data_IF_443753143757
#
_entry.id   IF_443753143757
#
_cell.length_a   1.000
_cell.length_b   1.000
_cell.length_c   1.000
_cell.angle_alpha   90.00
_cell.angle_beta   90.00
_cell.angle_gamma   90.00
#
_symmetry.space_group_name_H-M   'P 1'
#
loop_
_entity.id
_entity.type
_entity.pdbx_description
1 polymer ?
#
# COMPACT_ATOMS: atom_id res chain seq x y z
N UNK A 1 -9.06 -25.40 7.43
CA UNK A 1 -10.53 -25.32 7.59
C UNK A 1 -10.76 -24.37 8.65
N UNK A 2 -10.92 -23.06 8.32
CA UNK A 2 -11.45 -22.05 9.31
C UNK A 2 -12.23 -21.52 9.00
N UNK A 3 -12.95 -21.42 10.10
CA UNK A 3 -14.64 -20.68 9.60
C UNK A 3 -15.43 -19.36 9.46
N UNK A 4 -15.71 -19.01 8.56
CA UNK A 4 -15.85 -17.57 8.60
C UNK A 4 -17.02 -17.56 9.62
N UNK A 5 -17.19 -16.37 10.36
CA UNK A 5 -17.89 -15.66 11.58
C UNK A 5 -18.20 -14.13 10.85
N UNK A 6 -19.39 -14.38 10.15
CA UNK A 6 -20.09 -13.07 10.07
C UNK A 6 -20.29 -12.06 11.08
N UNK A 7 -19.86 -11.18 11.44
CA UNK A 7 -20.43 -9.64 11.60
C UNK A 7 -20.36 -8.84 11.17
N UNK A 8 -21.55 -8.05 10.97
CA UNK A 8 -21.71 -6.55 10.43
C UNK A 8 -21.00 -5.70 11.37
N UNK A 9 -20.28 -5.00 11.29
CA UNK A 9 -19.55 -3.33 11.44
C UNK A 9 -18.11 -2.93 11.18
N UNK A 10 -17.66 -2.37 9.92
CA UNK A 10 -16.84 -1.99 9.85
C UNK A 10 -15.88 -2.57 9.13
N UNK A 11 -16.00 -2.68 8.10
CA UNK A 11 -14.57 -3.99 7.62
C UNK A 11 -13.39 -3.56 7.84
N UNK A 12 -12.71 -4.00 9.03
CA UNK A 12 -10.83 -4.27 8.86
C UNK A 12 -10.87 -5.76 8.70
N UNK A 13 -10.21 -6.54 7.29
CA UNK A 13 -9.93 -7.22 6.75
C UNK A 13 -8.65 -7.62 7.40
N UNK A 14 -8.12 -8.25 8.65
CA UNK A 14 -6.46 -8.67 8.88
C UNK A 14 -6.49 -9.94 8.27
N UNK A 15 -5.55 -9.95 7.13
CA UNK A 15 -4.98 -10.73 6.74
C UNK A 15 -3.52 -10.43 6.60
N UNK A 16 -2.90 -11.51 7.63
CA UNK A 16 -1.09 -12.73 7.24
C UNK A 16 -2.07 -13.07 8.56
N UNK A 17 -2.31 -14.83 8.12
CA UNK A 17 -2.45 -15.90 9.34
C UNK A 17 -0.71 -16.39 9.26
N UNK A 18 0.01 -16.83 10.12
CA UNK A 18 1.13 -16.97 10.33
C UNK A 18 2.08 -18.13 9.09
N UNK A 19 1.24 -18.51 8.59
CA UNK A 19 1.88 -19.36 7.33
C UNK A 19 2.01 -18.35 6.33
N UNK A 20 1.38 -17.32 5.52
CA UNK A 20 1.42 -16.42 5.29
C UNK A 20 2.72 -15.69 4.67
N UNK A 21 3.07 -15.33 5.86
CA UNK A 21 4.18 -14.58 6.57
C UNK A 21 5.59 -15.60 6.19
N UNK A 22 5.29 -16.50 7.34
CA UNK A 22 6.41 -17.98 6.95
C UNK A 22 6.54 -17.87 5.48
N UNK A 23 5.52 -18.28 4.57
CA UNK A 23 6.29 -18.64 3.28
C UNK A 23 6.39 -17.48 2.48
N UNK A 24 6.39 -15.85 2.56
CA UNK A 24 6.91 -15.27 2.14
C UNK A 24 8.45 -14.62 2.87
N UNK A 25 8.61 -15.24 3.63
CA UNK A 25 10.10 -15.30 4.61
C UNK A 25 10.84 -16.72 3.65
N UNK A 26 10.42 -17.69 3.58
CA UNK A 26 10.86 -18.63 2.90
C UNK A 26 11.22 -18.26 1.38
N UNK A 27 10.45 -17.63 0.75
CA UNK A 27 10.65 -17.35 -0.55
C UNK A 27 11.93 -16.06 -0.73
N UNK A 28 12.43 -15.68 0.69
CA UNK A 28 13.17 -14.62 0.77
C UNK A 28 14.21 -15.00 1.25
N UNK A 29 14.37 -16.11 2.03
CA UNK A 29 15.99 -16.31 2.23
C UNK A 29 16.27 -16.02 3.67
N UNK A 30 15.57 -14.71 4.03
CA UNK A 30 15.93 -14.29 5.62
C UNK A 30 15.14 -15.30 6.46
N UNK A 31 16.15 -16.00 7.92
CA UNK A 31 15.84 -16.08 8.97
C UNK A 31 15.85 -15.07 10.21
N UNK A 32 14.42 -14.79 10.56
CA UNK A 32 14.32 -14.32 11.74
C UNK A 32 14.12 -14.74 12.83
N UNK A 33 14.60 -14.59 14.09
CA UNK A 33 14.23 -15.99 15.21
C UNK A 33 13.27 -16.06 15.27
N UNK A 34 12.66 -17.52 15.20
CA UNK A 34 11.37 -17.84 15.36
C UNK A 34 10.45 -17.58 17.04
N UNK A 35 11.38 -17.06 18.15
CA UNK A 35 10.89 -16.36 18.85
C UNK A 35 10.43 -14.94 19.12
N UNK A 36 10.50 -14.58 17.50
CA UNK A 36 9.66 -12.96 17.34
C UNK A 36 8.46 -13.11 18.20
N UNK A 37 8.00 -12.49 19.10
CA UNK A 37 6.55 -12.25 19.70
C UNK A 37 6.02 -11.60 18.45
N UNK A 38 4.72 -12.49 18.14
CA UNK A 38 4.15 -11.73 16.79
C UNK A 38 3.30 -10.77 17.74
N UNK A 39 4.06 -9.23 17.21
CA UNK A 39 2.95 -8.15 16.88
C UNK A 39 2.23 -8.06 15.98
N UNK A 40 0.79 -7.60 16.52
CA UNK A 40 -0.17 -7.43 15.55
C UNK A 40 0.23 -6.01 15.17
N UNK A 41 0.04 -5.64 13.96
CA UNK A 41 -0.09 -4.25 13.80
C UNK A 41 -1.55 -3.88 13.19
N UNK A 42 -2.20 -2.71 13.51
CA UNK A 42 -3.58 -2.92 13.02
C UNK A 42 -2.93 -2.09 11.68
N UNK A 43 -4.10 -2.45 10.78
CA UNK A 43 -4.21 -1.87 9.30
C UNK A 43 -5.57 -1.24 9.09
N UNK A 44 -5.26 0.43 8.92
CA UNK A 44 -6.57 0.91 8.58
C UNK A 44 -6.06 1.71 7.79
N UNK A 45 -7.54 2.04 6.87
CA UNK A 45 -7.71 3.28 5.70
C UNK A 45 -6.85 4.29 6.39
N UNK A 46 -5.60 5.11 5.16
CA UNK A 46 -5.43 6.24 5.69
C UNK A 46 -6.09 7.51 5.94
N UNK A 47 -7.77 7.38 5.01
CA UNK A 47 -8.32 8.24 5.42
C UNK A 47 -8.69 8.27 6.44
N UNK A 48 -8.63 7.33 7.12
CA UNK A 48 -9.71 7.05 8.75
C UNK A 48 -8.98 7.47 9.77
N UNK A 49 -7.33 6.95 9.53
CA UNK A 49 -6.71 7.38 10.25
C UNK A 49 -6.23 9.10 10.45
N UNK A 50 -6.58 9.64 8.77
CA UNK A 50 -6.78 10.95 9.17
C UNK A 50 -7.66 11.92 9.61
N UNK A 51 -8.75 11.33 9.51
CA UNK A 51 -10.03 12.01 9.49
C UNK A 51 -10.17 12.56 11.16
N UNK A 52 -9.22 11.35 12.27
CA UNK A 52 -8.97 12.13 13.87
C UNK A 52 -8.27 13.39 13.38
N UNK A 53 -7.87 13.87 12.87
CA UNK A 53 -6.75 15.22 12.72
C UNK A 53 -7.71 16.20 11.92
N UNK A 54 -9.07 16.52 11.86
CA UNK A 54 -9.72 17.30 11.12
C UNK A 54 -9.18 17.50 9.76
N UNK A 55 -9.70 17.17 8.81
CA UNK A 55 -9.30 16.64 7.18
C UNK A 55 -9.44 18.43 6.47
N UNK A 56 -10.15 19.23 6.37
CA UNK A 56 -11.28 20.11 6.06
C UNK A 56 -9.55 21.44 5.51
N UNK A 57 -8.78 21.44 6.88
CA UNK A 57 -7.67 22.06 6.60
C UNK A 57 -6.39 21.77 6.32
N UNK A 58 -5.74 20.62 5.90
CA UNK A 58 -4.78 19.71 5.79
C UNK A 58 -4.49 19.68 4.15
N UNK A 59 -3.37 20.82 4.01
CA UNK A 59 -2.98 20.36 2.39
C UNK A 59 -1.57 19.77 3.12
N UNK A 60 -1.72 18.59 2.32
CA UNK A 60 0.02 18.31 2.53
C UNK A 60 0.45 17.93 1.77
N UNK A 61 1.40 19.12 1.03
CA UNK A 61 2.29 19.71 0.27
C UNK A 61 2.96 18.52 -0.48
N UNK A 62 3.60 17.07 0.13
CA UNK A 62 4.56 16.39 -0.45
C UNK A 62 4.13 15.12 0.02
N UNK A 63 3.72 13.80 -0.47
CA UNK A 63 3.48 12.78 0.33
C UNK A 63 5.19 11.61 -0.68
N UNK A 64 5.33 10.57 0.11
CA UNK A 64 6.28 9.26 -0.11
C UNK A 64 5.77 8.29 0.11
N UNK A 65 5.41 7.43 -0.46
CA UNK A 65 4.93 5.98 -0.13
C UNK A 65 6.20 5.15 -0.72
N UNK A 66 6.24 4.42 0.28
CA UNK A 66 6.94 3.10 0.06
C UNK A 66 7.03 1.82 0.97
N UNK A 67 6.49 0.87 0.12
CA UNK A 67 5.66 0.14 1.29
C UNK A 67 6.11 -1.40 0.18
N UNK A 68 6.90 -1.46 -0.28
CA UNK A 68 7.56 -2.96 -0.75
C UNK A 68 6.25 -3.80 -1.21
N UNK A 69 5.36 -3.06 -1.92
CA UNK A 69 4.24 -3.60 -2.80
C UNK A 69 3.16 -3.60 -2.84
N UNK A 70 2.85 -3.26 -1.52
CA UNK A 70 1.60 -2.74 -0.55
C UNK A 70 1.21 -1.30 -1.41
N UNK A 71 1.46 -0.85 -2.35
CA UNK A 71 1.04 1.12 -2.82
C UNK A 71 -0.04 0.93 -3.19
N UNK A 72 -0.77 -0.17 -4.31
CA UNK A 72 -1.86 0.13 -4.42
C UNK A 72 -3.18 -0.10 -3.49
N UNK A 73 -2.91 -0.56 -2.28
CA UNK A 73 -3.59 -1.00 -1.41
C UNK A 73 -3.71 0.44 -0.57
N UNK A 74 -2.29 1.14 0.02
CA UNK A 74 -2.79 2.20 0.38
C UNK A 74 -3.30 3.29 -0.36
N UNK A 75 -3.00 3.20 -1.21
CA UNK A 75 -3.98 4.01 -2.35
C UNK A 75 -5.41 3.81 -2.41
N UNK A 76 -5.98 2.92 -2.45
CA UNK A 76 -7.18 1.92 -1.98
C UNK A 76 -7.47 2.71 -1.00
N UNK A 77 -6.66 3.06 0.03
CA UNK A 77 -6.87 3.33 1.54
C UNK A 77 -7.42 5.03 1.53
N UNK A 78 -7.20 5.78 0.53
CA UNK A 78 -7.17 6.85 0.79
C UNK A 78 -7.46 8.01 -0.19
N UNK A 79 -8.58 7.41 -0.90
CA UNK A 79 -9.14 8.70 -2.34
C UNK A 79 -9.26 9.97 -1.85
N UNK A 80 -9.95 9.89 -0.29
CA UNK A 80 -9.85 11.14 -0.14
C UNK A 80 -8.46 12.15 0.12
N UNK A 81 -7.80 11.66 1.11
CA UNK A 81 -6.45 12.20 0.99
C UNK A 81 -5.66 12.82 -0.44
N UNK A 82 -5.75 11.49 -1.21
CA UNK A 82 -4.66 11.54 -2.52
C UNK A 82 -5.71 13.38 -3.26
N UNK A 83 -6.15 13.35 -3.30
CA UNK A 83 -7.23 14.62 -3.72
C UNK A 83 -6.44 15.38 -3.04
N UNK A 84 -5.77 16.18 -1.95
CA UNK A 84 -5.15 16.69 -1.65
C UNK A 84 -3.92 17.35 -1.52
N UNK A 85 -3.46 16.30 -2.20
CA UNK A 85 -2.01 15.66 -2.33
C UNK A 85 -1.51 16.15 -3.64
N UNK A 86 -0.90 17.62 -3.59
CA UNK A 86 -0.55 17.84 -4.91
C UNK A 86 1.20 17.54 -5.92
N UNK A 87 1.82 16.31 -4.75
CA UNK A 87 2.94 15.86 -5.13
C UNK A 87 3.12 14.74 -4.60
N UNK A 88 3.30 13.60 -5.09
CA UNK A 88 3.33 12.01 -4.62
C UNK A 88 4.52 11.63 -5.72
N UNK A 89 5.35 11.03 -4.06
CA UNK A 89 6.19 10.31 -5.00
C UNK A 89 5.93 8.56 -4.57
N UNK A 90 6.08 7.81 -5.10
CA UNK A 90 5.95 6.56 -4.85
C UNK A 90 6.93 5.41 -5.46
N UNK A 91 8.09 4.74 -4.71
CA UNK A 91 8.56 3.52 -5.24
C UNK A 91 7.67 2.15 -6.27
N UNK A 92 8.28 1.64 -6.78
CA UNK A 92 7.28 0.52 -6.84
C UNK A 92 8.85 -0.47 -7.09
N UNK A 93 8.60 -1.71 -6.57
CA UNK A 93 9.45 -2.93 -6.77
C UNK A 93 8.82 -4.14 -8.02
N UNK A 94 8.64 -4.02 -9.30
CA UNK A 94 7.60 -4.87 -10.29
C UNK A 94 7.67 -5.76 -9.88
N UNK A 95 9.04 -6.83 -9.45
CA UNK A 95 8.95 -8.49 -8.98
C UNK A 95 8.02 -8.39 -7.79
N UNK A 96 8.18 -7.41 -6.81
CA UNK A 96 7.15 -7.91 -5.39
C UNK A 96 5.87 -7.17 -6.08
N UNK A 97 5.05 -6.76 -7.07
CA UNK A 97 3.81 -6.14 -7.57
C UNK A 97 3.02 -7.52 -8.15
N UNK A 98 3.73 -8.37 -8.80
CA UNK A 98 3.37 -9.41 -9.11
C UNK A 98 2.46 -10.79 -8.25
N UNK A 99 3.25 -10.44 -6.94
CA UNK A 99 2.23 -11.12 -6.02
C UNK A 99 1.11 -11.00 -5.53
N UNK A 100 0.68 -9.75 -5.79
CA UNK A 100 -0.17 -8.84 -5.45
C UNK A 100 -1.77 -8.69 -6.32
N UNK A 101 -3.10 -9.32 -6.34
CA UNK A 101 -3.99 -9.33 -6.74
C UNK A 101 -4.38 -7.89 -6.99
N UNK A 102 -4.98 -7.78 -8.28
CA UNK A 102 -5.03 -6.21 -8.46
C UNK A 102 -4.01 -5.13 -8.49
N UNK A 103 -2.82 -5.75 -7.99
CA UNK A 103 -1.84 -4.61 -8.02
C UNK A 103 -0.72 -4.62 -8.91
N UNK A 104 -0.60 -3.73 -9.89
CA UNK A 104 0.28 -4.11 -10.98
C UNK A 104 0.94 -2.46 -11.27
N UNK A 105 2.02 -2.36 -11.96
CA UNK A 105 2.48 -0.76 -12.75
C UNK A 105 1.43 0.07 -13.16
N UNK A 106 0.54 -0.55 -13.74
CA UNK A 106 -0.72 -0.16 -14.54
C UNK A 106 -1.30 0.32 -13.92
N UNK A 107 -2.10 -0.51 -12.92
CA UNK A 107 -3.36 -0.32 -12.21
C UNK A 107 -2.96 0.71 -10.87
N UNK A 108 -1.64 0.84 -10.51
CA UNK A 108 -1.37 2.12 -9.97
C UNK A 108 -1.30 3.57 -10.46
N UNK A 109 -0.57 3.20 -11.55
CA UNK A 109 -1.04 4.30 -12.29
C UNK A 109 -2.73 5.26 -12.46
N UNK A 110 -3.38 3.82 -13.32
CA UNK A 110 -4.82 4.40 -13.20
C UNK A 110 -5.73 5.11 -11.86
N UNK A 111 -5.14 4.74 -10.65
CA UNK A 111 -5.78 4.86 -9.16
C UNK A 111 -4.81 6.27 -9.50
N UNK A 112 -4.06 7.09 -9.58
CA UNK A 112 -3.37 8.56 -9.53
C UNK A 112 -3.75 9.22 -10.89
N UNK A 113 -4.05 8.58 -11.84
CA UNK A 113 -4.56 9.22 -12.94
C UNK A 113 -6.54 9.64 -12.84
N UNK A 114 -6.62 8.45 -12.15
CA UNK A 114 -8.11 9.23 -11.94
C UNK A 114 -8.29 10.07 -10.33
N UNK A 115 -7.32 10.31 -9.74
CA UNK A 115 -7.35 11.20 -8.73
C UNK A 115 -6.75 12.56 -9.20
N UNK A 116 -6.35 12.84 -10.99
CA UNK A 116 -5.99 14.11 -11.52
C UNK A 116 -4.38 14.50 -11.57
N UNK A 117 -3.69 13.39 -10.96
CA UNK A 117 -2.02 13.39 -11.00
C UNK A 117 -1.61 13.21 -12.47
N UNK A 118 -0.54 14.10 -12.68
CA UNK A 118 0.13 14.11 -14.09
C UNK A 118 1.46 12.74 -13.24
N UNK A 119 1.91 12.06 -14.25
CA UNK A 119 2.78 10.71 -14.04
C UNK A 119 3.90 10.86 -14.58
N UNK A 120 5.34 10.56 -13.76
CA UNK A 120 6.20 10.56 -14.35
C UNK A 120 7.18 9.39 -13.62
N UNK A 121 7.96 8.51 -14.66
CA UNK A 121 8.29 7.48 -14.38
C UNK A 121 9.87 7.89 -14.15
N UNK A 122 10.33 7.72 -13.06
CA UNK A 122 11.94 7.66 -12.98
C UNK A 122 12.49 6.25 -12.44
N UNK A 123 13.40 6.13 -13.31
CA UNK A 123 14.35 5.23 -13.06
C UNK A 123 15.58 5.13 -11.75
N UNK A 124 16.27 4.11 -11.82
CA UNK A 124 17.26 4.57 -10.37
C UNK A 124 18.61 5.22 -11.11
N UNK A 125 18.75 5.37 -12.19
CA UNK A 125 19.64 5.98 -12.83
C UNK A 125 18.79 7.70 -13.17
N UNK A 126 18.63 7.85 -12.48
CA UNK A 126 17.40 9.70 -12.48
C UNK A 126 16.92 9.62 -14.19
N UNK A 127 16.99 8.51 -15.24
CA UNK A 127 16.59 9.22 -16.39
C UNK A 127 14.96 8.80 -16.33
N UNK A 128 14.31 10.01 -17.12
CA UNK A 128 13.08 9.56 -17.16
C UNK A 128 12.61 8.44 -18.54
N UNK A 129 11.73 7.65 -17.86
CA UNK A 129 11.52 6.30 -18.69
C UNK A 129 10.12 6.46 -19.95
N UNK A 130 9.82 6.16 -20.76
CA UNK A 130 8.66 6.01 -21.45
C UNK A 130 8.23 4.66 -20.23
N UNK A 131 6.86 3.84 -20.32
CA UNK A 131 6.27 3.20 -19.27
C UNK A 131 6.59 2.34 -19.71
N UNK A 132 7.13 1.56 -18.63
CA UNK A 132 6.89 -0.18 -19.15
C UNK A 132 6.16 -1.18 -19.05
#
# INVERSE_FOLDING_TARGET
IALEQRQNLGSTRVYTDKASLVNQQLALGKRYPVDAKIHRVPVERLDDLMEVTHYDSVVIPFAKIDAQGYECYILDGMPRLLSTIPRLITEIEPQTLLHYENCSARSLQDRLERAGMEIRWCRESGQLSPMP
#
